data_IF_346754397654
#
_entry.id   IF_346754397654
#
_cell.length_a   1.000
_cell.length_b   1.000
_cell.length_c   1.000
_cell.angle_alpha   90.00
_cell.angle_beta   90.00
_cell.angle_gamma   90.00
#
_symmetry.space_group_name_H-M   'P 1'
#
loop_
_entity.id
_entity.type
_entity.pdbx_description
1 polymer ?
#
# COMPACT_ATOMS: atom_id res chain seq x y z
N UNK A 1 51.12 -34.07 -26.29
CA UNK A 1 50.91 -33.52 -24.91
C UNK A 1 49.62 -32.51 -25.15
N UNK A 2 48.69 -32.80 -25.20
CA UNK A 2 47.48 -32.00 -25.27
C UNK A 2 46.75 -31.80 -24.26
N UNK A 3 46.83 -30.15 -23.39
CA UNK A 3 46.46 -29.71 -22.21
C UNK A 3 44.64 -29.59 -22.42
N UNK A 4 44.11 -30.44 -21.79
CA UNK A 4 42.80 -30.41 -21.53
C UNK A 4 42.65 -28.74 -20.97
N UNK A 5 40.88 -28.11 -21.35
CA UNK A 5 40.72 -27.18 -20.80
C UNK A 5 39.91 -27.50 -19.70
N UNK A 6 40.27 -25.98 -18.78
CA UNK A 6 40.19 -26.20 -17.38
C UNK A 6 38.42 -25.67 -17.57
N UNK A 7 37.70 -26.85 -16.15
CA UNK A 7 35.93 -26.53 -16.02
C UNK A 7 35.37 -24.97 -15.49
N UNK A 8 34.35 -24.47 -16.21
CA UNK A 8 34.03 -22.90 -15.92
C UNK A 8 33.82 -22.90 -14.57
N UNK A 9 34.13 -21.86 -14.20
CA UNK A 9 34.32 -21.84 -12.53
C UNK A 9 32.68 -21.23 -12.60
N UNK A 10 32.43 -22.26 -10.98
CA UNK A 10 30.97 -22.01 -10.79
C UNK A 10 30.55 -20.66 -10.24
N UNK A 11 28.99 -20.30 -10.14
CA UNK A 11 28.56 -19.16 -9.83
C UNK A 11 29.05 -19.38 -8.19
N UNK A 12 29.52 -18.59 -7.60
CA UNK A 12 29.43 -18.48 -6.05
C UNK A 12 28.38 -19.09 -5.59
N UNK A 13 28.21 -19.91 -4.76
CA UNK A 13 27.31 -20.90 -3.63
C UNK A 13 26.44 -20.13 -3.80
N UNK A 14 25.17 -20.30 -3.57
CA UNK A 14 24.02 -19.45 -3.27
C UNK A 14 24.18 -19.59 -1.71
N UNK A 15 24.77 -18.57 -0.50
CA UNK A 15 25.16 -19.22 0.74
C UNK A 15 23.70 -18.95 1.61
N UNK A 16 23.06 -19.71 1.78
CA UNK A 16 22.04 -20.02 2.05
C UNK A 16 22.09 -19.54 3.76
N UNK A 17 21.53 -19.15 4.64
CA UNK A 17 21.70 -18.57 6.13
C UNK A 17 21.63 -19.97 6.90
N UNK A 18 22.82 -20.52 7.27
CA UNK A 18 23.43 -21.74 7.91
C UNK A 18 22.14 -21.90 8.48
N UNK A 19 21.52 -21.24 9.60
CA UNK A 19 20.50 -21.72 10.64
C UNK A 19 19.41 -21.91 10.33
N UNK A 20 18.80 -21.10 8.95
CA UNK A 20 17.25 -21.70 8.19
C UNK A 20 17.33 -22.04 6.84
N UNK A 21 18.39 -21.51 6.10
CA UNK A 21 18.03 -22.06 4.73
C UNK A 21 17.69 -20.99 3.87
N UNK A 22 17.45 -19.57 4.59
CA UNK A 22 16.57 -18.09 3.70
C UNK A 22 17.88 -17.14 3.51
N UNK A 23 17.98 -17.04 2.36
CA UNK A 23 18.91 -16.40 1.74
C UNK A 23 19.00 -14.90 2.70
N UNK A 24 20.36 -14.63 2.58
CA UNK A 24 20.82 -14.11 3.70
C UNK A 24 20.76 -12.72 3.31
N UNK A 25 21.21 -11.38 4.18
CA UNK A 25 20.87 -10.33 3.77
C UNK A 25 21.94 -9.96 2.85
N UNK A 26 22.48 -9.15 1.88
CA UNK A 26 23.20 -8.57 1.13
C UNK A 26 24.64 -7.79 2.29
N UNK A 27 25.75 -8.54 2.33
CA UNK A 27 26.86 -7.75 3.13
C UNK A 27 26.70 -8.47 4.61
N UNK A 28 25.83 -9.22 4.95
CA UNK A 28 25.94 -9.87 6.06
C UNK A 28 27.16 -10.53 6.24
N UNK A 29 28.33 -10.08 7.47
CA UNK A 29 29.39 -10.91 7.46
C UNK A 29 29.30 -12.47 8.23
N UNK A 30 28.18 -12.74 8.73
CA UNK A 30 28.04 -14.02 8.66
C UNK A 30 26.91 -14.51 8.29
N UNK A 31 26.50 -14.39 7.26
CA UNK A 31 25.51 -15.03 5.71
C UNK A 31 24.27 -15.05 6.93
N UNK A 32 23.59 -14.16 7.67
CA UNK A 32 22.68 -14.33 8.50
C UNK A 32 21.19 -13.93 7.59
N UNK A 33 20.03 -14.20 7.62
CA UNK A 33 18.99 -13.74 7.12
C UNK A 33 18.39 -12.82 8.39
N UNK A 34 17.79 -11.69 7.95
CA UNK A 34 16.95 -10.47 8.89
C UNK A 34 16.31 -11.38 10.04
N UNK A 35 15.57 -12.84 9.87
CA UNK A 35 15.16 -12.95 10.94
C UNK A 35 15.88 -13.66 11.74
N UNK A 36 16.47 -14.24 11.84
CA UNK A 36 17.85 -15.08 12.55
C UNK A 36 18.75 -13.76 13.26
N UNK A 37 18.81 -12.57 12.67
CA UNK A 37 19.29 -11.66 13.51
C UNK A 37 18.71 -11.20 14.26
N UNK A 38 17.39 -10.84 14.01
CA UNK A 38 16.33 -10.52 14.75
C UNK A 38 16.09 -11.15 16.29
N UNK A 39 15.94 -12.44 16.56
CA UNK A 39 16.12 -13.66 17.06
C UNK A 39 17.11 -13.51 17.80
N UNK A 40 18.12 -13.01 17.92
CA UNK A 40 19.62 -12.38 18.23
C UNK A 40 19.41 -11.56 19.25
N UNK A 41 17.84 -11.05 18.91
CA UNK A 41 18.03 -9.15 20.01
C UNK A 41 17.06 -9.08 21.21
N UNK A 42 16.45 -10.25 21.03
CA UNK A 42 15.23 -9.93 22.04
C UNK A 42 15.63 -11.48 23.64
N UNK A 43 15.42 -10.81 24.97
CA UNK A 43 15.22 -12.42 25.59
C UNK A 43 14.00 -13.46 25.42
N UNK A 44 14.20 -14.34 24.90
CA UNK A 44 12.73 -14.94 25.39
C UNK A 44 11.71 -14.47 26.34
N UNK A 45 10.67 -14.24 25.75
CA UNK A 45 9.84 -14.01 26.76
C UNK A 45 9.14 -15.33 27.16
N UNK A 46 9.18 -15.64 28.46
CA UNK A 46 8.66 -17.02 28.76
C UNK A 46 7.44 -17.67 28.65
N UNK A 47 7.49 -18.47 27.94
CA UNK A 47 6.24 -19.00 27.22
C UNK A 47 5.44 -19.31 28.19
N UNK A 48 4.16 -18.89 28.59
CA UNK A 48 3.46 -18.87 29.54
C UNK A 48 2.88 -20.39 29.76
N UNK A 49 2.41 -20.80 30.66
CA UNK A 49 2.52 -22.21 30.97
C UNK A 49 1.02 -22.47 30.08
N UNK A 50 0.96 -23.93 29.95
CA UNK A 50 0.10 -24.71 28.68
C UNK A 50 -1.54 -24.11 30.07
N UNK A 51 -2.34 -23.17 29.40
CA UNK A 51 -3.21 -23.04 30.24
C UNK A 51 -4.24 -24.30 30.47
N UNK A 52 -4.76 -24.59 31.22
CA UNK A 52 -5.62 -25.67 32.09
C UNK A 52 -6.66 -25.52 31.29
N UNK A 53 -7.74 -26.31 30.25
CA UNK A 53 -8.93 -25.90 30.04
C UNK A 53 -9.70 -25.62 30.85
N UNK A 54 -9.81 -25.63 32.13
CA UNK A 54 -10.56 -25.39 33.39
C UNK A 54 -11.01 -23.71 33.48
N UNK A 55 -9.54 -23.12 33.17
CA UNK A 55 -9.34 -21.79 33.44
C UNK A 55 -9.68 -20.62 31.97
N UNK A 56 -9.90 -21.48 31.04
CA UNK A 56 -10.53 -20.45 30.20
C UNK A 56 -11.82 -19.43 30.58
N UNK A 57 -11.40 -18.07 30.30
CA UNK A 57 -13.16 -17.51 31.20
C UNK A 57 -14.17 -17.92 29.57
N UNK A 58 -14.81 -18.30 30.53
CA UNK A 58 -16.26 -18.95 29.81
C UNK A 58 -16.39 -17.10 28.94
N UNK A 59 -16.38 -17.78 27.61
CA UNK A 59 -17.04 -16.25 26.85
C UNK A 59 -17.81 -15.62 26.99
N UNK A 60 -17.93 -14.93 28.53
CA UNK A 60 -18.66 -13.45 27.97
C UNK A 60 -19.18 -12.54 27.42
N UNK A 61 -20.12 -12.61 26.78
CA UNK A 61 -20.62 -11.86 25.75
C UNK A 61 -19.34 -10.56 25.80
N UNK A 62 -18.64 -10.31 24.76
CA UNK A 62 -17.85 -9.15 24.89
C UNK A 62 -18.68 -7.98 24.89
N UNK A 63 -18.67 -7.13 25.83
CA UNK A 63 -19.37 -6.26 25.97
C UNK A 63 -18.85 -4.65 24.69
N UNK A 64 -19.65 -4.75 23.34
CA UNK A 64 -19.72 -4.28 22.20
C UNK A 64 -19.46 -2.56 22.76
N UNK A 65 -20.46 -2.39 23.29
CA UNK A 65 -21.14 -1.13 23.78
C UNK A 65 -19.70 -0.63 25.02
N UNK A 66 -18.94 -1.34 25.48
CA UNK A 66 -17.89 -0.79 26.36
C UNK A 66 -16.47 -0.50 25.45
N UNK A 67 -16.48 -1.60 24.32
CA UNK A 67 -15.30 -1.57 23.61
C UNK A 67 -15.64 -0.12 22.35
N UNK A 68 -16.97 0.10 21.60
CA UNK A 68 -17.51 0.99 21.19
C UNK A 68 -16.78 2.55 21.78
N UNK A 69 -17.42 2.67 23.15
CA UNK A 69 -17.12 4.06 24.14
C UNK A 69 -15.74 3.88 24.07
N UNK A 70 -14.76 2.81 24.24
CA UNK A 70 -13.63 2.99 24.50
C UNK A 70 -12.73 3.47 22.68
N UNK A 71 -13.04 3.04 21.68
CA UNK A 71 -12.81 3.63 20.65
C UNK A 71 -13.34 4.93 20.28
N UNK A 72 -14.52 5.19 20.17
CA UNK A 72 -15.01 6.76 20.49
C UNK A 72 -14.45 7.55 21.25
N UNK A 73 -14.10 7.11 21.92
CA UNK A 73 -13.14 8.04 23.53
C UNK A 73 -11.48 8.48 22.76
N UNK A 74 -11.37 6.87 22.27
CA UNK A 74 -9.82 7.72 21.70
C UNK A 74 -9.82 8.08 20.41
N UNK A 75 -10.55 7.83 19.18
CA UNK A 75 -10.76 8.41 18.01
C UNK A 75 -11.87 9.53 17.52
N UNK A 76 -12.60 9.55 18.66
CA UNK A 76 -13.41 10.30 18.45
C UNK A 76 -14.63 10.41 17.15
N UNK A 77 -15.02 8.56 16.65
CA UNK A 77 -15.87 8.08 16.30
C UNK A 77 -15.89 7.26 16.07
N UNK A 78 -17.13 6.06 16.22
CA UNK A 78 -17.44 5.08 16.44
C UNK A 78 -16.90 4.08 15.41
N UNK A 79 -16.71 2.75 15.53
CA UNK A 79 -16.19 2.47 14.93
C UNK A 79 -16.32 2.14 13.21
N UNK A 80 -15.96 1.56 12.67
CA UNK A 80 -16.25 1.85 10.83
C UNK A 80 -16.56 0.47 10.95
N UNK A 81 -15.70 0.00 11.39
CA UNK A 81 -15.40 -2.21 11.04
C UNK A 81 -16.28 -2.52 11.58
N UNK A 82 -17.70 -2.39 11.91
CA UNK A 82 -18.79 -3.03 12.59
C UNK A 82 -19.56 -4.17 11.41
N UNK A 83 -19.33 -5.82 11.30
CA UNK A 83 -20.11 -6.39 10.97
C UNK A 83 -21.57 -6.19 10.62
N UNK A 84 -22.36 -6.12 9.55
CA UNK A 84 -23.38 -5.68 8.85
C UNK A 84 -23.73 -4.11 9.14
N UNK A 85 -22.42 -3.45 8.95
CA UNK A 85 -22.32 -1.71 8.94
C UNK A 85 -23.36 -1.05 7.30
N UNK A 86 -23.90 -0.42 6.85
CA UNK A 86 -24.53 -0.20 5.89
C UNK A 86 -23.54 0.34 4.88
N UNK A 87 -24.46 -0.32 3.58
CA UNK A 87 -23.62 -0.41 2.23
C UNK A 87 -22.70 0.37 1.90
N UNK A 88 -21.77 -0.20 1.45
CA UNK A 88 -19.91 0.48 1.34
C UNK A 88 -20.64 1.89 0.33
N UNK A 89 -20.18 3.12 1.22
CA UNK A 89 -20.04 4.87 0.64
C UNK A 89 -19.83 4.51 -0.86
N UNK A 90 -20.19 5.62 -1.86
CA UNK A 90 -19.48 5.97 -3.03
C UNK A 90 -17.87 6.09 -3.14
N UNK A 91 -17.12 6.43 -2.30
CA UNK A 91 -16.36 6.40 -2.03
C UNK A 91 -15.46 5.38 -1.20
N UNK A 92 -16.01 4.63 -0.68
CA UNK A 92 -15.47 3.38 -0.01
C UNK A 92 -15.39 2.38 -1.57
N UNK A 93 -16.26 2.56 -2.58
CA UNK A 93 -16.53 1.49 -3.32
C UNK A 93 -15.46 1.94 -4.68
N UNK A 94 -15.30 3.34 -4.72
CA UNK A 94 -14.26 3.82 -5.55
C UNK A 94 -12.59 3.70 -4.61
N UNK A 95 -12.44 3.67 -3.71
CA UNK A 95 -11.39 2.91 -3.05
C UNK A 95 -11.20 1.78 -3.50
N UNK A 96 -12.26 0.70 -2.62
CA UNK A 96 -12.12 -0.64 -3.23
C UNK A 96 -11.12 -1.36 -4.57
N UNK A 97 -12.36 -0.57 -5.61
CA UNK A 97 -11.43 -0.37 -7.50
C UNK A 97 -10.23 -0.13 -7.43
N UNK A 98 -9.90 1.45 -6.85
CA UNK A 98 -8.52 1.60 -6.77
C UNK A 98 -7.16 0.97 -6.26
N UNK A 99 -7.68 0.33 -4.95
CA UNK A 99 -7.03 -0.79 -4.57
C UNK A 99 -6.67 -1.62 -5.04
N UNK A 100 -7.20 -3.10 -5.84
CA UNK A 100 -6.93 -3.82 -7.36
C UNK A 100 -5.90 -3.03 -8.04
N UNK A 101 -5.89 -1.84 -8.68
CA UNK A 101 -5.11 -1.26 -9.71
C UNK A 101 -3.35 -2.05 -9.11
N UNK A 102 -2.47 -1.92 -10.22
CA UNK A 102 -1.34 -2.22 -10.14
C UNK A 102 -0.09 -1.50 -9.50
N UNK A 103 -0.85 -0.70 -8.94
CA UNK A 103 -0.23 0.61 -8.32
C UNK A 103 0.89 1.85 -8.74
N UNK A 104 0.80 1.80 -10.22
CA UNK A 104 1.72 2.18 -10.97
C UNK A 104 1.57 3.82 -11.07
N UNK A 105 2.10 4.99 -10.61
CA UNK A 105 1.80 6.49 -10.46
C UNK A 105 3.03 6.88 -11.27
N UNK A 106 2.46 8.41 -11.50
CA UNK A 106 3.53 9.61 -11.86
C UNK A 106 4.29 9.69 -10.44
N UNK A 107 5.46 10.31 -10.57
CA UNK A 107 5.74 10.82 -9.76
C UNK A 107 5.13 12.82 -9.64
N UNK A 108 5.14 13.20 -9.06
CA UNK A 108 4.31 14.35 -8.55
C UNK A 108 5.02 14.74 -9.56
N UNK A 109 4.74 16.08 -10.35
CA UNK A 109 4.97 17.07 -11.65
C UNK A 109 6.04 17.98 -10.80
N UNK A 110 6.71 18.59 -11.28
CA UNK A 110 7.39 20.26 -10.26
C UNK A 110 6.84 21.30 -11.01
N UNK A 111 6.85 22.33 -10.38
CA UNK A 111 6.19 23.68 -10.57
C UNK A 111 4.37 23.70 -10.14
N UNK A 112 4.49 24.27 -11.01
CA UNK A 112 2.60 25.04 -11.35
C UNK A 112 2.11 23.39 -10.82
N UNK A 113 2.07 22.58 -11.85
CA UNK A 113 1.19 21.51 -11.80
C UNK A 113 0.83 20.73 -10.60
N UNK A 114 2.62 20.50 -9.95
CA UNK A 114 2.50 20.14 -8.74
C UNK A 114 1.70 20.87 -7.65
N UNK A 115 2.03 22.08 -7.83
CA UNK A 115 1.41 22.85 -6.32
C UNK A 115 0.04 22.90 -6.26
N UNK A 116 -0.45 22.52 -8.23
CA UNK A 116 -1.83 21.89 -7.98
C UNK A 116 -2.45 20.87 -7.31
N UNK A 117 -1.44 19.65 -7.67
CA UNK A 117 -1.40 18.21 -7.22
C UNK A 117 -1.60 18.70 -5.54
N UNK A 118 -0.83 18.88 -4.96
CA UNK A 118 -0.81 19.62 -3.41
C UNK A 118 -2.13 20.21 -3.00
N UNK A 119 -2.37 21.34 -3.80
CA UNK A 119 -3.41 21.64 -3.15
C UNK A 119 -4.68 20.90 -4.18
N UNK A 120 -4.86 19.87 -3.98
CA UNK A 120 -6.09 18.86 -4.18
C UNK A 120 -5.83 18.31 -3.30
N UNK A 121 -4.81 17.66 -2.73
CA UNK A 121 -4.25 16.71 -1.12
C UNK A 121 -5.30 17.48 -0.09
N UNK A 122 -4.08 18.81 -0.37
CA UNK A 122 -4.57 19.58 0.74
C UNK A 122 -6.60 19.96 1.02
N UNK A 123 -6.66 20.53 -0.16
CA UNK A 123 -8.32 20.72 0.02
C UNK A 123 -9.37 19.21 0.50
N UNK A 124 -8.80 18.01 -0.13
CA UNK A 124 -9.19 16.53 0.56
C UNK A 124 -8.64 16.67 1.98
N UNK A 125 -7.69 17.09 3.00
CA UNK A 125 -7.29 16.79 3.88
C UNK A 125 -8.39 17.82 4.64
N UNK A 126 -8.68 19.10 4.34
CA UNK A 126 -9.63 20.12 4.71
C UNK A 126 -10.46 19.47 4.94
N UNK A 127 -11.58 18.80 3.66
CA UNK A 127 -12.76 18.15 3.44
C UNK A 127 -13.41 17.18 4.76
N UNK A 128 -11.72 16.36 4.61
CA UNK A 128 -11.79 15.24 5.73
C UNK A 128 -12.18 15.53 6.90
N UNK A 129 -11.08 16.49 7.79
CA UNK A 129 -10.98 17.07 9.19
C UNK A 129 -12.47 17.82 9.19
N UNK A 130 -13.21 18.17 8.47
CA UNK A 130 -14.63 19.20 8.37
C UNK A 130 -15.28 17.99 8.58
N UNK A 131 -15.09 16.55 8.63
CA UNK A 131 -16.09 15.74 8.26
C UNK A 131 -16.95 15.73 7.85
N UNK A 132 -17.03 16.53 6.18
CA UNK A 132 -17.66 16.45 5.04
C UNK A 132 -17.97 15.46 4.09
N UNK A 133 -15.98 14.77 3.77
CA UNK A 133 -15.72 13.41 3.23
C UNK A 133 -15.41 12.31 3.84
N UNK A 134 -15.18 11.23 3.87
CA UNK A 134 -14.44 9.92 4.35
C UNK A 134 -12.91 10.09 4.42
N UNK A 135 -12.43 10.00 5.43
CA UNK A 135 -10.67 9.39 4.76
C UNK A 135 -10.39 8.98 3.20
N UNK A 136 -10.77 8.14 2.20
CA UNK A 136 -10.90 7.23 1.48
C UNK A 136 -10.84 9.03 -0.08
N UNK A 137 -11.16 10.00 0.08
CA UNK A 137 -11.52 10.98 -0.61
C UNK A 137 -10.05 11.87 -1.06
N UNK A 138 -8.89 11.04 0.04
CA UNK A 138 -7.12 11.49 -0.29
C UNK A 138 -6.68 10.63 -0.88
N UNK A 139 -7.05 9.37 -0.54
CA UNK A 139 -6.55 8.27 -1.52
C UNK A 139 -6.86 7.98 -2.48
N UNK A 140 -8.25 7.98 -3.24
CA UNK A 140 -8.83 8.21 -4.33
C UNK A 140 -8.47 9.12 -5.22
N UNK A 141 -7.90 10.53 -4.50
CA UNK A 141 -7.76 11.26 -5.10
C UNK A 141 -6.35 11.01 -6.20
N UNK A 142 -5.36 11.03 -4.89
CA UNK A 142 -4.16 11.28 -5.38
C UNK A 142 -3.67 9.57 -5.93
N UNK A 143 -4.55 8.72 -5.92
CA UNK A 143 -4.06 7.50 -7.22
C UNK A 143 -4.87 7.58 -8.35
N UNK A 144 -5.97 8.64 -8.93
CA UNK A 144 -6.51 8.60 -9.66
C UNK A 144 -5.96 10.23 -11.15
N UNK A 145 -5.72 10.73 -9.96
CA UNK A 145 -4.59 12.11 -10.61
C UNK A 145 -3.19 11.58 -11.13
N UNK A 146 -2.30 10.47 -10.23
CA UNK A 146 -1.19 10.47 -10.21
C UNK A 146 -1.27 9.25 -11.04
N UNK A 147 -2.46 8.54 -11.77
CA UNK A 147 -2.08 7.01 -12.07
C UNK A 147 -1.03 7.02 -13.66
N UNK A 148 -0.34 6.06 -13.72
CA UNK A 148 0.59 6.01 -14.92
C UNK A 148 -0.49 6.14 -16.15
N UNK A 149 0.01 6.54 -16.92
CA UNK A 149 -0.33 5.71 -18.47
C UNK A 149 0.42 5.58 -18.91
N UNK A 150 0.24 3.94 -19.46
CA UNK A 150 1.38 3.47 -19.91
C UNK A 150 2.78 3.93 -21.38
N UNK A 151 1.54 4.48 -22.39
CA UNK A 151 1.73 5.29 -23.42
C UNK A 151 2.28 6.71 -23.43
N UNK A 152 2.27 7.26 -22.28
CA UNK A 152 2.27 8.87 -22.32
C UNK A 152 4.14 8.98 -21.20
N UNK A 153 5.23 8.77 -21.69
CA UNK A 153 6.57 8.64 -21.45
C UNK A 153 6.92 10.09 -21.35
N UNK A 154 6.95 11.06 -22.00
CA UNK A 154 7.33 12.39 -22.44
C UNK A 154 6.64 13.34 -20.91
N UNK A 155 7.86 13.76 -20.22
CA UNK A 155 7.32 14.47 -19.46
C UNK A 155 6.65 15.90 -19.15
N UNK A 156 6.12 16.41 -20.67
CA UNK A 156 5.62 17.86 -20.85
C UNK A 156 4.11 16.57 -21.15
N UNK A 157 3.33 15.79 -21.67
CA UNK A 157 2.51 14.92 -21.74
C UNK A 157 2.18 14.31 -20.50
N UNK A 158 2.74 14.17 -19.46
CA UNK A 158 3.00 13.59 -18.30
C UNK A 158 1.70 14.77 -17.61
N UNK A 159 2.93 15.99 -17.63
CA UNK A 159 2.01 17.13 -16.95
C UNK A 159 0.94 17.45 -17.13
N UNK A 160 0.58 17.54 -18.66
CA UNK A 160 -0.99 17.81 -19.25
C UNK A 160 -1.71 16.95 -18.51
N UNK A 161 -1.64 15.27 -18.47
CA UNK A 161 -2.38 14.21 -18.63
C UNK A 161 -2.95 15.13 -16.55
N UNK A 162 -1.59 15.31 -16.24
CA UNK A 162 -1.74 15.29 -14.66
C UNK A 162 -3.24 16.75 -14.65
N UNK A 163 -2.34 17.70 -14.91
CA UNK A 163 -3.21 18.87 -15.27
C UNK A 163 -5.00 18.84 -15.41
N UNK A 164 -5.20 17.93 -16.74
CA UNK A 164 -6.29 17.83 -16.81
C UNK A 164 -7.25 16.52 -16.49
N UNK A 165 -6.68 16.04 -15.23
CA UNK A 165 -6.99 15.01 -14.32
C UNK A 165 -7.79 15.64 -13.41
N UNK A 166 -6.68 16.78 -12.42
CA UNK A 166 -7.02 17.91 -11.34
C UNK A 166 -8.18 18.61 -11.82
N UNK A 167 -8.40 19.33 -13.29
CA UNK A 167 -9.38 20.46 -13.74
C UNK A 167 -10.64 18.62 -13.50
N UNK A 168 -10.86 17.82 -14.29
CA UNK A 168 -11.93 16.57 -14.17
C UNK A 168 -12.25 16.89 -12.46
N UNK A 169 -11.24 16.05 -11.51
CA UNK A 169 -11.32 16.02 -9.95
C UNK A 169 -12.08 17.59 -9.37
N UNK A 170 -11.79 18.43 -9.90
CA UNK A 170 -12.52 19.82 -9.31
C UNK A 170 -13.45 19.81 -9.98
N UNK A 171 -14.41 19.51 -11.25
CA UNK A 171 -15.42 19.16 -11.61
C UNK A 171 -16.32 18.13 -10.70
N UNK A 172 -15.71 17.72 -9.44
CA UNK A 172 -16.58 16.33 -9.39
C UNK A 172 -16.71 15.19 -10.37
N UNK A 173 -15.89 15.50 -11.50
CA UNK A 173 -15.79 14.03 -12.42
C UNK A 173 -14.96 12.59 -11.60
N UNK A 174 -15.53 12.40 -10.64
CA UNK A 174 -14.11 11.09 -9.97
C UNK A 174 -14.91 9.54 -10.59
N UNK A 175 -15.40 9.40 -10.65
CA UNK A 175 -16.04 7.91 -11.18
C UNK A 175 -15.22 8.05 -13.00
N UNK A 176 -15.54 8.87 -13.81
CA UNK A 176 -14.82 9.10 -14.89
C UNK A 176 -12.95 9.00 -14.64
N UNK A 177 -12.90 9.80 -13.34
CA UNK A 177 -11.29 9.37 -12.82
C UNK A 177 -10.79 7.56 -12.85
N UNK A 178 -11.84 7.51 -12.00
CA UNK A 178 -11.72 5.99 -11.75
C UNK A 178 -11.50 5.11 -13.12
N UNK A 179 -12.34 5.01 -13.49
CA UNK A 179 -12.93 4.52 -15.06
C UNK A 179 -11.54 5.00 -15.80
N UNK A 180 -10.97 5.84 -15.80
CA UNK A 180 -9.82 6.37 -16.66
C UNK A 180 -8.79 5.30 -15.65
N UNK A 181 -8.57 5.45 -14.27
CA UNK A 181 -7.62 5.06 -13.97
C UNK A 181 -7.05 3.37 -14.14
N UNK A 182 -8.77 2.23 -14.02
CA UNK A 182 -8.58 1.35 -14.46
C UNK A 182 -8.15 0.76 -16.15
N UNK A 183 -8.69 1.65 -16.97
CA UNK A 183 -8.28 1.59 -18.31
C UNK A 183 -6.56 1.56 -18.61
N UNK A 184 -6.06 2.77 -17.45
CA UNK A 184 -4.61 2.68 -17.50
C UNK A 184 -4.06 1.82 -17.24
N UNK A 185 -4.43 0.80 -16.01
CA UNK A 185 -3.98 -0.26 -15.75
C UNK A 185 -4.02 -1.46 -16.67
N UNK A 186 -5.04 -1.81 -17.15
CA UNK A 186 -5.01 -2.76 -18.18
C UNK A 186 -4.42 -2.57 -19.22
N UNK A 187 -4.34 -1.32 -19.77
CA UNK A 187 -2.92 -1.46 -21.17
C UNK A 187 -1.78 -2.07 -20.48
N UNK A 188 -1.19 -2.12 -19.78
CA UNK A 188 -0.31 -3.24 -19.14
C UNK A 188 1.06 -2.16 -19.83
N UNK A 189 2.23 -2.87 -19.35
CA UNK A 189 3.45 -1.49 -19.36
C UNK A 189 3.57 -1.74 -21.50
N UNK A 190 4.24 -0.40 -21.63
CA UNK A 190 4.19 0.35 -23.13
C UNK A 190 4.97 -1.01 -23.70
N UNK A 191 4.53 -1.60 -24.60
CA UNK A 191 5.17 -2.45 -25.81
C UNK A 191 6.60 -2.18 -25.90
N UNK A 192 7.99 -3.04 -25.38
CA UNK A 192 9.41 -2.55 -25.97
C UNK A 192 9.04 -2.36 -27.29
N UNK A 193 9.88 -0.98 -27.79
CA UNK A 193 9.67 -1.02 -29.26
C UNK A 193 11.07 -2.43 -29.61
N UNK A 194 10.93 -2.86 -30.52
CA UNK A 194 11.65 -4.05 -31.24
C UNK A 194 13.12 -3.59 -31.71
#
# INVERSE_FOLDING_TARGET
>A
AAASPSPPSQPPDTQLCPRCGRRPLPNSRHAACFICLAEGAAPPTPVPPPRDPSLAPSPSPIDTAFIDGKMEQAFGRPMLNRPGHQDATQWQKWHGRICQLSGRRFGVPGGNVGDRVVGVVADAVEQYAAKACPSEVILVGKAVILQRHPHVTTFKDRRRVVDRRIAMWRQGKVEELVLEAERCDKLGPPLKPL
#
